data_IF_598692530947
#
_entry.id   IF_598692530947
#
_cell.length_a   1.000
_cell.length_b   1.000
_cell.length_c   1.000
_cell.angle_alpha   90.00
_cell.angle_beta   90.00
_cell.angle_gamma   90.00
#
_symmetry.space_group_name_H-M   'P 1'
#
loop_
_entity.id
_entity.type
_entity.pdbx_description
1 polymer ?
#
# COMPACT_ATOMS: atom_id res chain seq x y z
N UNK A 1 -38.74 -0.46 -28.80
CA UNK A 1 -37.38 -1.62 -28.91
C UNK A 1 -35.66 -1.00 -28.93
N UNK A 2 -35.25 -0.56 -27.96
CA UNK A 2 -33.97 -0.12 -27.80
C UNK A 2 -32.82 -0.99 -28.56
N UNK A 3 -32.08 -0.40 -29.68
CA UNK A 3 -30.98 -1.58 -30.17
C UNK A 3 -29.60 -1.02 -29.17
N UNK A 4 -29.17 -2.29 -28.55
CA UNK A 4 -28.33 -2.86 -27.63
C UNK A 4 -27.24 -2.18 -28.94
N UNK A 5 -26.36 -1.41 -29.22
CA UNK A 5 -25.30 -1.44 -29.67
C UNK A 5 -24.40 -1.81 -29.27
N UNK A 6 -23.92 -2.88 -29.38
CA UNK A 6 -22.76 -3.75 -29.02
C UNK A 6 -21.37 -2.20 -29.39
N UNK A 7 -20.54 -1.73 -28.04
CA UNK A 7 -19.93 -1.06 -28.36
C UNK A 7 -18.59 -1.61 -28.94
N UNK A 8 -17.95 -1.41 -29.55
CA UNK A 8 -16.94 -1.81 -30.16
C UNK A 8 -15.77 -1.73 -29.47
N UNK A 9 -14.70 -2.85 -29.10
CA UNK A 9 -14.05 -1.99 -28.07
C UNK A 9 -12.85 -1.58 -28.97
N UNK A 10 -11.96 -0.57 -28.31
CA UNK A 10 -10.93 0.23 -28.88
C UNK A 10 -9.71 -0.87 -29.43
N UNK A 11 -9.18 -0.53 -30.55
CA UNK A 11 -7.90 -1.22 -31.08
C UNK A 11 -6.51 -0.94 -30.09
N UNK A 12 -6.80 -0.20 -29.49
CA UNK A 12 -5.54 0.55 -29.08
C UNK A 12 -5.15 0.33 -27.25
N UNK A 13 -6.83 1.01 -26.85
CA UNK A 13 -7.18 0.59 -25.35
C UNK A 13 -7.95 -0.58 -25.23
N UNK A 14 -8.20 -1.73 -25.72
CA UNK A 14 -9.22 -2.59 -25.30
C UNK A 14 -9.80 -2.66 -23.80
N UNK A 15 -9.83 -2.39 -22.95
CA UNK A 15 -10.42 -2.16 -21.94
C UNK A 15 -11.40 -1.43 -21.82
N UNK A 16 -11.06 -0.61 -22.88
CA UNK A 16 -12.61 0.59 -23.39
C UNK A 16 -13.18 0.11 -24.90
N UNK A 17 -14.23 1.07 -24.79
CA UNK A 17 -14.92 1.29 -25.76
C UNK A 17 -14.29 2.57 -26.80
N UNK A 18 -14.55 2.57 -28.03
CA UNK A 18 -14.08 3.39 -28.96
C UNK A 18 -13.96 5.03 -28.10
N UNK A 19 -15.77 5.33 -27.50
CA UNK A 19 -16.13 6.68 -27.37
C UNK A 19 -15.21 7.01 -26.38
N UNK A 20 -15.27 5.91 -25.38
CA UNK A 20 -14.61 5.36 -23.95
C UNK A 20 -13.41 5.79 -23.91
N UNK A 21 -12.14 5.47 -24.96
CA UNK A 21 -10.91 5.55 -25.37
C UNK A 21 -10.61 7.11 -25.99
N UNK A 22 -11.38 7.54 -26.44
CA UNK A 22 -11.54 8.72 -27.49
C UNK A 22 -11.38 9.89 -26.27
N UNK A 23 -12.56 9.80 -25.23
CA UNK A 23 -12.43 10.58 -24.10
C UNK A 23 -11.72 10.72 -23.13
N UNK A 24 -11.15 9.53 -23.10
CA UNK A 24 -9.33 9.29 -22.27
C UNK A 24 -8.31 9.67 -23.08
N UNK A 25 -8.09 10.09 -24.19
CA UNK A 25 -7.42 10.43 -25.53
C UNK A 25 -7.45 12.16 -25.62
N UNK A 26 -8.81 12.74 -25.10
CA UNK A 26 -8.77 13.94 -25.19
C UNK A 26 -8.85 14.66 -23.63
N UNK A 27 -9.09 14.02 -22.89
CA UNK A 27 -8.78 14.20 -20.85
C UNK A 27 -6.88 14.29 -20.96
N UNK A 28 -6.62 13.38 -21.42
CA UNK A 28 -5.33 13.55 -21.75
C UNK A 28 -4.22 14.35 -22.64
N UNK A 29 -4.65 14.48 -23.13
CA UNK A 29 -4.21 16.08 -24.07
C UNK A 29 -4.91 17.29 -23.47
N UNK A 30 -5.78 17.29 -22.76
CA UNK A 30 -6.05 18.41 -21.85
C UNK A 30 -5.03 18.62 -20.66
N UNK A 31 -4.88 17.22 -19.72
CA UNK A 31 -4.09 17.39 -18.66
C UNK A 31 -2.27 18.16 -19.36
N UNK A 32 -1.91 17.40 -20.53
CA UNK A 32 -0.69 17.94 -21.02
C UNK A 32 -0.34 18.89 -21.04
N UNK A 33 -1.23 19.48 -21.77
CA UNK A 33 -1.92 21.14 -22.47
C UNK A 33 -1.66 21.96 -21.13
N UNK A 34 -2.39 21.81 -20.17
CA UNK A 34 -2.44 22.39 -18.52
C UNK A 34 -1.05 22.59 -18.12
N UNK A 35 -0.41 21.21 -18.24
CA UNK A 35 1.01 21.28 -17.63
C UNK A 35 2.12 22.19 -18.72
N UNK A 36 1.48 21.97 -19.75
CA UNK A 36 2.73 23.03 -20.42
C UNK A 36 3.08 22.19 -21.44
N UNK A 37 2.78 21.29 -21.47
CA UNK A 37 3.73 20.55 -22.08
C UNK A 37 3.34 20.00 -23.55
N UNK A 38 4.16 20.07 -24.56
CA UNK A 38 4.18 19.61 -26.07
C UNK A 38 4.23 18.19 -26.53
N UNK A 39 2.47 17.33 -26.55
CA UNK A 39 2.35 15.85 -26.82
C UNK A 39 1.39 15.75 -27.81
N UNK A 40 1.92 14.76 -28.71
CA UNK A 40 0.84 13.99 -29.65
C UNK A 40 0.56 12.80 -29.19
N UNK A 41 -0.87 12.65 -28.96
CA UNK A 41 -1.45 11.36 -28.74
C UNK A 41 -2.00 10.60 -29.82
N UNK A 42 -1.40 9.23 -30.34
CA UNK A 42 -2.37 8.58 -30.94
C UNK A 42 -2.52 7.15 -30.90
N UNK A 43 -3.35 6.54 -30.85
CA UNK A 43 -4.12 5.38 -30.32
C UNK A 43 -3.53 5.26 -28.58
N UNK A 44 -2.99 4.74 -28.25
CA UNK A 44 -2.48 4.72 -26.83
C UNK A 44 -0.95 5.07 -26.38
N UNK A 45 -0.75 5.55 -27.12
CA UNK A 45 0.76 6.39 -27.48
C UNK A 45 0.86 7.33 -27.14
N UNK A 46 1.56 8.00 -26.41
CA UNK A 46 2.19 9.95 -26.10
C UNK A 46 3.24 10.18 -26.74
N UNK A 47 3.68 10.69 -27.29
CA UNK A 47 4.98 11.29 -28.15
C UNK A 47 4.80 12.76 -27.27
N UNK A 48 5.77 12.92 -26.53
CA UNK A 48 5.71 14.17 -25.84
C UNK A 48 7.22 14.97 -25.57
N UNK A 49 7.55 16.24 -25.56
CA UNK A 49 8.61 16.74 -25.61
C UNK A 49 9.85 16.05 -24.38
N UNK A 50 8.58 16.04 -23.43
CA UNK A 50 9.44 15.05 -21.65
C UNK A 50 10.02 13.42 -22.67
N UNK A 51 9.42 13.10 -23.42
CA UNK A 51 9.61 11.66 -23.86
C UNK A 51 8.26 10.75 -24.30
N UNK A 52 8.46 9.47 -24.27
CA UNK A 52 7.27 8.58 -24.76
C UNK A 52 6.56 8.02 -23.60
N UNK A 53 5.14 7.82 -23.97
CA UNK A 53 4.38 7.06 -22.56
C UNK A 53 2.97 6.95 -23.38
N UNK A 54 2.44 5.49 -22.33
CA UNK A 54 1.34 5.25 -22.92
C UNK A 54 0.39 5.51 -22.21
N UNK A 55 -0.82 5.54 -22.42
CA UNK A 55 -2.36 5.53 -21.93
C UNK A 55 -2.79 4.50 -21.27
N UNK A 56 -2.60 3.28 -21.45
CA UNK A 56 -3.00 1.82 -20.88
C UNK A 56 -2.96 1.91 -19.54
N UNK A 57 -2.37 2.53 -18.55
CA UNK A 57 -2.75 2.77 -17.19
C UNK A 57 -3.63 3.40 -16.96
N UNK A 58 -4.39 4.80 -17.68
CA UNK A 58 -5.05 5.58 -17.99
C UNK A 58 -6.44 5.00 -18.21
N UNK A 59 -6.40 4.03 -18.63
CA UNK A 59 -7.68 3.49 -19.33
C UNK A 59 -7.75 2.08 -18.61
N UNK A 60 -6.83 1.47 -18.14
CA UNK A 60 -7.03 0.35 -16.87
C UNK A 60 -7.70 1.19 -15.63
N UNK A 61 -6.98 2.21 -15.39
CA UNK A 61 -7.93 3.06 -14.16
C UNK A 61 -8.95 3.31 -14.17
N UNK A 62 -9.58 3.95 -15.23
CA UNK A 62 -11.21 4.32 -15.54
C UNK A 62 -11.81 3.05 -15.85
N UNK A 63 -11.15 2.27 -16.30
CA UNK A 63 -12.34 1.23 -16.88
C UNK A 63 -13.71 0.51 -15.82
N UNK A 64 -12.99 0.57 -14.98
CA UNK A 64 -14.08 0.50 -13.38
C UNK A 64 -14.61 1.81 -12.74
N UNK A 65 -14.83 2.13 -13.08
CA UNK A 65 -14.84 3.66 -12.77
C UNK A 65 -16.09 4.37 -13.04
N UNK A 66 -16.47 5.48 -12.14
CA UNK A 66 -17.55 6.52 -12.79
C UNK A 66 -17.37 7.19 -13.98
N UNK A 67 -17.65 7.21 -15.28
CA UNK A 67 -17.58 8.44 -16.28
C UNK A 67 -17.25 9.72 -15.80
N UNK A 68 -18.06 10.16 -14.71
CA UNK A 68 -18.30 11.66 -14.20
C UNK A 68 -16.65 11.62 -13.29
N UNK A 69 -16.19 10.93 -12.80
CA UNK A 69 -14.74 11.08 -11.96
C UNK A 69 -13.49 10.66 -12.90
N UNK A 70 -13.60 10.38 -14.17
CA UNK A 70 -12.32 10.15 -15.15
C UNK A 70 -11.53 11.69 -15.41
N UNK A 71 -12.13 12.92 -15.28
CA UNK A 71 -11.49 13.92 -15.88
C UNK A 71 -10.47 14.49 -14.66
N UNK A 72 -10.72 13.58 -13.26
CA UNK A 72 -9.97 14.12 -11.89
C UNK A 72 -8.84 12.51 -11.92
N UNK A 73 -9.15 11.38 -12.47
CA UNK A 73 -8.57 10.14 -12.33
C UNK A 73 -7.37 10.51 -13.93
N UNK A 74 -7.85 10.52 -14.60
CA UNK A 74 -7.17 11.25 -16.01
C UNK A 74 -5.60 12.04 -15.77
N UNK A 75 -6.15 13.23 -15.32
CA UNK A 75 -5.55 14.41 -14.61
C UNK A 75 -4.12 13.43 -13.68
N UNK A 76 -4.78 12.98 -12.60
CA UNK A 76 -3.64 12.29 -11.73
C UNK A 76 -2.89 11.43 -11.69
N UNK A 77 -2.84 10.38 -12.73
CA UNK A 77 -2.22 9.30 -13.34
C UNK A 77 -1.54 9.91 -14.58
N UNK A 78 -1.97 11.00 -15.30
CA UNK A 78 -1.15 11.84 -16.29
C UNK A 78 -0.10 12.67 -15.16
N UNK A 79 -0.10 13.77 -14.43
CA UNK A 79 0.78 14.13 -13.87
C UNK A 79 1.92 13.15 -13.33
N UNK A 80 0.77 11.68 -12.54
CA UNK A 80 2.19 11.10 -12.16
C UNK A 80 3.52 10.74 -13.46
N UNK A 81 2.69 10.03 -14.18
CA UNK A 81 3.28 9.67 -15.62
C UNK A 81 4.44 10.99 -16.10
N UNK A 82 4.10 12.25 -16.37
CA UNK A 82 4.86 13.46 -16.50
C UNK A 82 6.07 13.59 -15.48
N UNK A 83 5.20 13.73 -14.33
CA UNK A 83 6.76 13.54 -13.01
C UNK A 83 7.65 12.42 -13.16
N UNK A 84 7.29 11.45 -13.91
CA UNK A 84 8.44 10.70 -13.62
C UNK A 84 8.79 10.42 -14.99
N UNK A 85 8.53 10.92 -16.19
CA UNK A 85 9.24 11.41 -16.64
C UNK A 85 10.50 12.35 -16.70
N UNK A 86 9.84 13.88 -16.05
CA UNK A 86 10.47 14.68 -15.93
C UNK A 86 11.79 14.47 -14.57
N UNK A 87 11.66 13.75 -13.74
CA UNK A 87 12.68 13.43 -12.72
C UNK A 87 13.57 12.11 -13.40
N UNK A 88 13.66 11.51 -14.39
CA UNK A 88 14.41 10.36 -14.87
C UNK A 88 13.98 9.14 -14.11
N UNK A 89 12.59 9.07 -13.84
CA UNK A 89 12.40 7.98 -12.92
C UNK A 89 12.02 7.02 -14.22
N UNK A 90 12.93 5.66 -14.25
CA UNK A 90 12.34 5.33 -15.39
C UNK A 90 11.25 4.15 -14.49
N UNK A 91 10.15 3.77 -15.60
CA UNK A 91 9.11 2.51 -15.22
C UNK A 91 9.49 1.70 -14.58
N UNK A 92 8.88 1.65 -13.47
CA UNK A 92 9.80 0.45 -12.25
C UNK A 92 9.67 -0.83 -12.55
N UNK A 93 11.35 -0.78 -13.30
CA UNK A 93 11.32 -2.86 -13.16
C UNK A 93 11.71 -3.47 -12.23
N UNK A 94 11.04 -4.85 -12.29
CA UNK A 94 11.12 -5.16 -11.44
C UNK A 94 12.29 -5.31 -10.61
N UNK A 95 13.91 -5.50 -11.38
CA UNK A 95 15.21 -5.15 -10.65
C UNK A 95 15.05 -4.15 -9.71
N UNK A 96 14.18 -2.60 -10.42
CA UNK A 96 14.20 -1.58 -9.64
C UNK A 96 13.39 -1.61 -8.57
N UNK A 97 11.49 -2.40 -8.48
CA UNK A 97 11.38 -2.03 -7.22
C UNK A 97 11.77 -3.21 -6.57
N UNK A 98 12.93 -4.36 -6.56
CA UNK A 98 13.04 -5.34 -5.85
C UNK A 98 14.18 -4.61 -4.95
N UNK A 99 14.76 -3.38 -5.36
CA UNK A 99 15.52 -2.47 -4.51
C UNK A 99 14.67 -1.15 -3.68
N UNK A 100 13.83 -0.82 -3.68
CA UNK A 100 12.92 -0.15 -3.22
C UNK A 100 12.21 0.01 -2.43
N UNK A 101 11.49 -1.60 -2.86
CA UNK A 101 10.03 -2.08 -2.20
C UNK A 101 10.23 -2.04 -0.80
N UNK A 102 9.21 -1.72 0.06
CA UNK A 102 9.22 -2.70 1.41
C UNK A 102 7.96 -2.86 1.49
N UNK A 103 7.50 -3.83 2.62
CA UNK A 103 6.15 -3.95 3.29
C UNK A 103 5.61 -3.00 3.98
N UNK A 104 4.46 -2.67 3.84
CA UNK A 104 3.58 -1.49 5.00
C UNK A 104 2.37 -1.70 5.13
N UNK A 105 2.34 -2.19 6.37
CA UNK A 105 1.21 -2.02 7.13
C UNK A 105 0.00 -1.17 6.87
N UNK A 106 -1.10 -1.53 6.27
CA UNK A 106 -2.04 -0.17 6.16
C UNK A 106 -3.42 -0.97 6.48
N UNK A 107 -4.03 0.36 7.68
CA UNK A 107 -5.11 0.09 7.84
C UNK A 107 -6.21 0.77 7.19
N UNK A 108 -7.47 -0.09 7.15
CA UNK A 108 -8.77 0.44 6.25
C UNK A 108 -8.94 1.64 5.71
N UNK A 109 -9.22 2.62 7.22
CA UNK A 109 -9.15 3.84 7.06
C UNK A 109 -8.24 4.54 5.85
N UNK A 110 -6.83 3.86 5.41
CA UNK A 110 -5.99 4.47 4.37
C UNK A 110 -6.01 3.74 3.04
N UNK A 111 -7.16 2.95 3.33
CA UNK A 111 -7.51 2.38 1.89
C UNK A 111 -8.80 2.71 1.30
N UNK A 112 -9.34 3.67 1.80
CA UNK A 112 -10.45 4.45 1.58
C UNK A 112 -10.58 5.54 0.36
N UNK A 113 -10.99 4.77 -0.62
CA UNK A 113 -11.39 6.06 -1.92
C UNK A 113 -9.80 5.30 -2.78
N UNK A 114 -9.30 4.09 -2.61
CA UNK A 114 -8.12 3.58 -3.53
C UNK A 114 -8.64 1.89 -3.46
N UNK A 115 -8.13 1.31 -4.87
CA UNK A 115 -8.14 0.12 -5.22
C UNK A 115 -6.39 -0.50 -4.71
N UNK A 116 -6.91 -1.59 -3.80
CA UNK A 116 -5.82 -2.15 -3.15
C UNK A 116 -5.66 -4.00 -3.68
N UNK A 117 -6.32 -4.30 -4.85
CA UNK A 117 -6.71 -5.45 -4.70
C UNK A 117 -5.34 -6.71 -5.01
N UNK A 118 -4.05 -6.07 -4.77
CA UNK A 118 -2.77 -6.83 -4.74
C UNK A 118 -2.26 -6.64 -3.44
N UNK A 119 -3.20 -6.10 -2.31
CA UNK A 119 -2.52 -6.15 -0.89
C UNK A 119 -2.83 -7.76 -0.59
N UNK A 120 -2.13 -8.10 0.44
CA UNK A 120 -2.33 -9.33 1.10
C UNK A 120 -2.47 -9.31 2.73
N UNK A 121 -3.29 -10.18 2.88
CA UNK A 121 -3.97 -10.24 4.00
C UNK A 121 -3.02 -10.49 5.19
N UNK A 122 -3.18 -10.11 6.55
CA UNK A 122 -1.53 -10.17 7.36
C UNK A 122 -1.77 -11.70 7.71
N UNK A 123 -2.62 -12.31 8.09
CA UNK A 123 -2.67 -14.07 8.19
C UNK A 123 -2.33 -14.79 6.71
N UNK A 124 -2.10 -14.09 5.78
CA UNK A 124 -1.15 -14.84 4.63
C UNK A 124 0.13 -14.88 4.77
N UNK A 125 0.96 -13.77 4.95
CA UNK A 125 2.06 -13.32 5.42
C UNK A 125 2.53 -13.78 7.07
N UNK A 126 1.52 -13.48 8.06
CA UNK A 126 2.00 -14.10 9.33
C UNK A 126 1.09 -15.11 9.29
N UNK A 127 1.47 -16.71 9.42
CA UNK A 127 0.55 -17.86 9.87
C UNK A 127 -0.63 -17.37 10.96
N UNK A 128 -1.90 -17.60 11.26
CA UNK A 128 -2.38 -17.51 12.32
C UNK A 128 -2.02 -16.55 13.48
N UNK A 129 -2.39 -14.98 13.04
CA UNK A 129 -2.65 -14.23 13.98
C UNK A 129 -4.08 -14.62 14.86
N UNK A 130 -3.94 -15.18 15.91
CA UNK A 130 -4.91 -15.21 17.27
C UNK A 130 -6.00 -14.65 17.01
N UNK A 131 -6.91 -15.09 16.74
CA UNK A 131 -8.38 -14.70 17.14
C UNK A 131 -8.57 -13.52 17.76
N UNK A 132 -9.06 -12.14 17.40
CA UNK A 132 -9.36 -11.30 18.24
C UNK A 132 -10.28 -11.89 19.48
N UNK A 133 -10.25 -11.00 20.79
CA UNK A 133 -11.09 -11.86 21.69
C UNK A 133 -12.80 -12.66 21.53
N UNK A 134 -12.93 -13.47 22.34
CA UNK A 134 -14.69 -13.78 22.24
C UNK A 134 -15.37 -13.30 22.42
N UNK A 135 -16.22 -12.55 21.59
CA UNK A 135 -17.43 -11.63 21.60
C UNK A 135 -18.10 -12.22 19.99
N UNK A 136 -19.65 -11.98 20.21
CA UNK A 136 -20.35 -12.40 19.16
C UNK A 136 -19.87 -11.23 17.94
N UNK A 137 -20.39 -12.41 16.88
CA UNK A 137 -20.87 -11.47 16.10
C UNK A 137 -22.10 -11.15 15.68
N UNK A 138 -21.51 -9.85 16.26
CA UNK A 138 -22.70 -8.39 16.12
C UNK A 138 -22.74 -8.08 14.39
N UNK A 139 -23.65 -8.19 13.96
CA UNK A 139 -24.08 -7.95 12.53
C UNK A 139 -24.09 -6.26 12.93
N UNK A 140 -23.59 -5.76 13.02
CA UNK A 140 -22.86 -4.10 13.20
C UNK A 140 -22.65 -3.37 13.80
N UNK A 141 -21.55 -3.13 14.47
CA UNK A 141 -20.12 -3.01 15.31
C UNK A 141 -18.89 -2.35 14.75
N UNK A 142 -18.58 -1.14 14.67
CA UNK A 142 -16.93 -1.05 14.67
C UNK A 142 -16.00 -1.81 15.31
N UNK A 143 -15.05 -2.09 14.89
CA UNK A 143 -13.93 -2.55 15.69
C UNK A 143 -13.06 -4.00 14.93
N UNK A 144 -13.02 -4.50 13.37
CA UNK A 144 -12.25 -5.33 12.83
C UNK A 144 -11.19 -4.10 11.91
N UNK A 145 -9.96 -3.58 13.06
CA UNK A 145 -9.15 -3.42 11.87
C UNK A 145 -8.82 -4.39 10.54
N UNK A 146 -9.30 -4.35 9.39
CA UNK A 146 -9.12 -4.85 8.42
C UNK A 146 -7.93 -4.49 7.83
N UNK A 147 -6.32 -4.42 8.96
CA UNK A 147 -4.95 -4.20 8.18
C UNK A 147 -4.99 -5.63 7.17
N UNK A 148 -4.16 -4.83 6.47
CA UNK A 148 -3.61 -5.77 4.64
C UNK A 148 -1.71 -5.03 4.76
N UNK A 149 -1.04 -5.99 4.10
CA UNK A 149 0.13 -6.05 3.80
C UNK A 149 0.06 -5.50 2.19
N UNK A 150 0.83 -4.31 2.31
CA UNK A 150 0.82 -3.60 0.85
C UNK A 150 2.30 -3.18 0.23
N UNK A 151 2.59 -3.11 -1.22
CA UNK A 151 3.62 -3.02 -0.86
C UNK A 151 3.91 -0.92 -1.22
N UNK A 152 4.72 -0.42 -0.79
CA UNK A 152 5.18 0.23 -0.65
C UNK A 152 6.31 1.42 -1.10
N UNK A 153 6.74 2.03 -1.77
CA UNK A 153 7.87 2.39 -2.27
C UNK A 153 8.49 3.43 -1.86
N UNK A 154 9.85 2.88 -1.22
CA UNK A 154 10.34 3.88 -0.20
C UNK A 154 11.57 4.21 -0.79
N UNK A 155 11.66 5.15 -1.40
CA UNK A 155 12.72 6.85 -1.94
C UNK A 155 13.07 7.24 -1.18
N UNK A 156 13.90 8.60 -1.65
CA UNK A 156 14.63 8.93 -0.83
C UNK A 156 14.29 10.29 -0.02
N UNK A 157 13.06 10.76 -0.56
CA UNK A 157 12.20 11.60 0.36
C UNK A 157 11.12 11.35 0.70
N UNK A 158 10.44 10.23 0.16
CA UNK A 158 9.18 9.88 0.07
C UNK A 158 8.76 8.43 0.80
N UNK A 159 7.83 7.64 1.31
CA UNK A 159 7.52 6.24 1.23
C UNK A 159 5.92 6.38 0.72
N UNK A 160 6.13 5.69 -0.87
CA UNK A 160 4.42 5.69 -1.43
C UNK A 160 3.81 4.86 -1.55
N UNK A 161 2.61 5.03 -1.22
CA UNK A 161 2.58 3.31 -1.13
C UNK A 161 1.66 3.10 -2.64
N UNK A 162 2.14 1.97 -2.77
CA UNK A 162 1.85 1.23 -4.34
C UNK A 162 0.35 0.66 -4.42
N UNK A 163 -0.36 1.94 -5.41
CA UNK A 163 -2.13 0.77 -5.32
C UNK A 163 -2.01 -0.35 -6.96
N UNK A 164 -2.77 -0.42 -7.03
CA UNK A 164 -3.35 -1.46 -8.31
C UNK A 164 -2.62 -0.79 -9.57
N UNK A 165 -2.72 0.14 -10.11
CA UNK A 165 -2.52 1.00 -11.11
C UNK A 165 -0.88 0.73 -10.98
N UNK A 166 -0.45 0.99 -9.79
CA UNK A 166 1.23 1.30 -9.37
C UNK A 166 1.92 -0.18 -9.92
N UNK A 167 1.34 -1.22 -9.05
CA UNK A 167 1.40 -2.99 -9.53
C UNK A 167 1.12 -3.37 -11.00
N UNK A 168 -0.13 -2.65 -11.33
CA UNK A 168 -0.25 -3.42 -12.67
C UNK A 168 0.34 -4.23 -13.94
N UNK A 169 1.89 -3.49 -13.89
CA UNK A 169 3.11 -4.03 -15.11
C UNK A 169 4.16 -4.94 -13.83
N UNK A 170 4.07 -5.00 -12.67
CA UNK A 170 4.67 -5.50 -12.40
C UNK A 170 4.52 -7.40 -12.63
N UNK A 171 5.72 -8.31 -13.38
CA UNK A 171 5.80 -9.61 -13.73
C UNK A 171 5.37 -10.61 -12.69
N UNK A 172 6.22 -10.09 -11.71
CA UNK A 172 6.71 -11.03 -10.54
C UNK A 172 6.16 -10.56 -8.99
N UNK A 173 5.01 -10.54 -8.83
CA UNK A 173 4.46 -10.07 -7.64
C UNK A 173 4.93 -10.48 -6.54
N UNK A 174 5.36 -12.02 -6.59
CA UNK A 174 5.37 -12.91 -5.22
C UNK A 174 7.15 -12.18 -5.11
N UNK A 175 7.84 -12.31 -6.18
CA UNK A 175 9.40 -11.52 -6.03
C UNK A 175 9.25 -9.99 -5.43
N UNK A 176 8.52 -9.36 -5.44
CA UNK A 176 8.15 -8.10 -5.25
C UNK A 176 8.01 -8.18 -3.64
N UNK A 177 6.92 -9.22 -3.36
CA UNK A 177 6.64 -8.90 -1.82
C UNK A 177 7.77 -9.70 -0.94
N UNK A 178 8.81 -10.76 -1.80
CA UNK A 178 9.31 -11.11 -0.83
C UNK A 178 10.72 -9.79 -0.97
N UNK A 179 11.05 -9.25 -1.96
CA UNK A 179 12.10 -8.05 -1.46
C UNK A 179 11.53 -7.04 -0.51
N UNK A 180 10.24 -7.28 -0.61
CA UNK A 180 9.71 -5.73 0.30
C UNK A 180 9.87 -6.22 1.78
N UNK A 181 9.40 -7.75 1.76
CA UNK A 181 9.92 -8.24 3.09
C UNK A 181 11.22 -8.04 3.71
N UNK A 182 12.36 -8.75 2.65
CA UNK A 182 13.90 -8.21 3.09
C UNK A 182 14.53 -6.94 3.55
N UNK A 183 14.15 -5.53 2.46
CA UNK A 183 13.87 -4.30 3.09
C UNK A 183 13.25 -3.95 4.00
N UNK A 184 12.32 -4.23 4.18
CA UNK A 184 12.07 -3.97 6.01
C UNK A 184 12.34 -4.69 7.16
N UNK A 185 13.03 -5.85 6.79
CA UNK A 185 14.08 -6.71 7.65
C UNK A 185 15.57 -5.70 8.09
N UNK A 186 15.66 -5.22 7.04
CA UNK A 186 16.86 -4.69 6.62
C UNK A 186 16.68 -2.93 7.55
N UNK A 187 15.45 -2.50 6.88
CA UNK A 187 15.43 -0.92 7.83
C UNK A 187 15.26 -1.54 9.40
N UNK A 188 14.19 -2.61 9.74
CA UNK A 188 14.00 -2.74 11.49
C UNK A 188 15.63 -2.97 12.07
N UNK A 189 16.69 -3.48 11.12
CA UNK A 189 18.01 -3.71 11.65
C UNK A 189 18.94 -2.48 11.55
N UNK A 190 18.67 -1.52 10.74
CA UNK A 190 19.77 -0.92 10.62
C UNK A 190 19.26 0.39 11.23
N UNK A 191 18.29 0.88 11.72
CA UNK A 191 17.03 1.97 11.98
C UNK A 191 17.53 1.62 13.45
N UNK A 192 17.80 3.11 14.02
CA UNK A 192 17.93 2.99 15.53
C UNK A 192 16.73 3.41 16.01
N UNK A 193 16.16 2.71 16.98
CA UNK A 193 15.21 2.58 17.83
C UNK A 193 14.91 3.20 19.85
N UNK A 194 14.38 4.02 19.90
CA UNK A 194 14.31 3.82 21.45
C UNK A 194 13.55 3.32 22.32
N UNK A 195 13.67 2.51 23.37
CA UNK A 195 12.71 1.55 23.75
C UNK A 195 12.73 1.74 25.05
N UNK A 196 11.46 2.28 25.29
CA UNK A 196 11.36 2.51 26.65
C UNK A 196 10.61 1.20 27.32
N UNK A 197 10.73 0.45 28.62
CA UNK A 197 9.98 -0.17 29.79
C UNK A 197 8.57 0.61 29.98
N UNK A 198 7.67 -0.24 29.60
CA UNK A 198 6.30 0.31 30.20
C UNK A 198 6.03 -0.38 30.85
N UNK A 199 5.68 -1.73 31.49
CA UNK A 199 5.42 -2.57 32.33
C UNK A 199 6.75 -4.13 32.43
N UNK A 200 6.13 -4.53 33.24
CA UNK A 200 7.40 -5.96 33.37
C UNK A 200 6.43 -6.62 31.67
N UNK A 201 7.97 -7.21 30.88
CA UNK A 201 7.73 -7.68 29.61
C UNK A 201 7.25 -6.84 28.73
N UNK A 202 6.74 -5.60 28.95
CA UNK A 202 6.05 -4.67 27.81
C UNK A 202 6.74 -3.10 27.60
N UNK A 203 7.36 -3.58 26.20
CA UNK A 203 8.29 -1.99 25.99
C UNK A 203 7.28 -1.47 25.11
N UNK A 204 7.17 -0.33 25.00
CA UNK A 204 7.20 0.37 23.90
C UNK A 204 8.73 1.34 23.16
N UNK A 205 8.24 0.73 21.57
CA UNK A 205 9.55 0.89 20.65
C UNK A 205 8.78 2.59 20.05
N UNK A 206 9.96 3.55 20.35
CA UNK A 206 9.51 4.47 19.14
C UNK A 206 10.91 5.07 17.99
N UNK A 207 10.48 4.97 16.71
CA UNK A 207 11.75 5.46 15.43
C UNK A 207 11.36 6.49 14.72
N UNK A 208 12.39 6.74 14.24
CA UNK A 208 11.77 7.85 12.97
C UNK A 208 11.27 7.53 12.03
N UNK A 209 11.56 6.41 12.01
CA UNK A 209 11.08 5.84 10.46
C UNK A 209 9.73 5.26 10.30
N UNK A 210 9.61 5.92 8.96
CA UNK A 210 7.83 5.62 8.69
C UNK A 210 7.64 4.00 8.65
N UNK A 211 7.94 3.21 8.70
CA UNK A 211 8.04 2.12 8.40
C UNK A 211 7.81 1.33 10.09
N UNK A 212 8.11 1.89 11.08
CA UNK A 212 8.26 1.46 12.65
C UNK A 212 6.69 0.51 12.67
N UNK A 213 5.62 0.79 12.68
CA UNK A 213 4.53 0.24 12.89
C UNK A 213 4.37 -1.29 12.09
N UNK A 214 5.10 -0.83 10.83
CA UNK A 214 5.52 -2.25 9.52
C UNK A 214 6.35 -3.52 10.09
N UNK A 215 7.08 -2.89 11.29
CA UNK A 215 7.55 -4.17 11.59
C UNK A 215 7.16 -4.81 12.49
N UNK A 216 6.16 -4.89 12.81
CA UNK A 216 4.70 -6.00 13.60
C UNK A 216 4.53 -6.69 12.46
N UNK A 217 5.25 -6.52 11.14
CA UNK A 217 4.90 -7.86 10.05
C UNK A 217 6.14 -8.67 10.28
N UNK A 218 7.22 -8.75 11.09
CA UNK A 218 8.43 -9.20 11.54
C UNK A 218 8.09 -9.79 12.85
N UNK A 219 7.36 -10.69 13.21
CA UNK A 219 7.77 -10.89 14.57
C UNK A 219 8.64 -11.97 15.07
N UNK A 220 9.47 -12.25 14.47
CA UNK A 220 10.63 -13.22 14.61
C UNK A 220 11.37 -12.51 15.14
N UNK A 221 11.19 -11.52 13.84
CA UNK A 221 13.13 -10.27 13.98
C UNK A 221 12.60 -9.24 15.54
N UNK A 222 11.71 -8.92 15.50
CA UNK A 222 10.78 -7.93 16.51
C UNK A 222 10.94 -8.53 17.57
N UNK A 223 10.42 -10.01 17.82
CA UNK A 223 10.90 -10.76 19.31
C UNK A 223 11.97 -10.85 19.96
N UNK A 224 12.58 -11.37 18.62
CA UNK A 224 14.58 -11.61 19.29
C UNK A 224 15.10 -10.06 19.42
N UNK A 225 14.56 -8.75 18.77
CA UNK A 225 15.06 -7.07 19.18
C UNK A 225 14.95 -6.62 20.29
N UNK A 226 13.19 -6.86 20.41
CA UNK A 226 12.39 -6.20 21.89
C UNK A 226 11.79 -6.83 22.68
N UNK A 227 11.85 -8.21 22.54
CA UNK A 227 10.75 -9.03 23.36
C UNK A 227 11.86 -10.33 23.80
N UNK A 228 13.09 -10.26 23.95
CA UNK A 228 14.06 -11.47 24.51
C UNK A 228 13.31 -12.32 25.43
N UNK A 229 13.28 -13.33 25.32
CA UNK A 229 12.46 -14.45 26.00
C UNK A 229 11.41 -14.60 25.80
N UNK A 230 10.57 -13.68 25.21
CA UNK A 230 9.10 -14.45 24.65
C UNK A 230 9.53 -15.76 23.43
N UNK A 231 8.80 -16.87 23.64
CA UNK A 231 8.73 -17.64 23.00
C UNK A 231 7.37 -18.45 22.26
N UNK A 232 7.94 -18.17 20.86
CA UNK A 232 6.53 -18.93 19.67
C UNK A 232 5.62 -17.90 19.68
N UNK A 233 5.40 -16.43 20.27
CA UNK A 233 4.34 -15.88 20.06
C UNK A 233 4.51 -14.38 21.08
N UNK A 234 4.03 -13.42 20.67
CA UNK A 234 4.29 -12.13 21.18
C UNK A 234 2.91 -11.10 21.07
N UNK A 235 2.74 -10.34 21.80
CA UNK A 235 1.79 -9.43 21.67
C UNK A 235 2.13 -8.32 20.99
N UNK A 236 1.65 -7.63 20.06
CA UNK A 236 2.17 -6.45 19.28
C UNK A 236 1.21 -5.56 18.84
N UNK A 237 1.59 -4.38 19.20
CA UNK A 237 0.22 -2.99 18.91
C UNK A 237 0.70 -2.03 18.01
N UNK A 238 0.06 -0.78 17.63
CA UNK A 238 1.11 0.12 16.47
C UNK A 238 -0.28 1.08 17.12
N UNK A 239 -0.13 2.12 17.96
CA UNK A 239 -0.64 3.20 18.49
C UNK A 239 -0.69 4.17 17.25
N UNK A 240 0.40 4.27 16.24
CA UNK A 240 0.88 5.01 15.75
C UNK A 240 1.54 4.77 14.43
N UNK A 241 2.42 5.60 13.60
CA UNK A 241 3.16 4.82 12.70
C UNK A 241 4.46 5.24 13.04
N UNK A 242 4.52 5.52 14.21
CA UNK A 242 6.09 5.54 14.55
C UNK A 242 6.79 5.11 16.30
N UNK A 243 5.24 4.57 16.32
CA UNK A 243 5.10 3.77 17.35
C UNK A 243 5.07 1.99 17.39
N UNK A 244 5.69 1.54 18.39
CA UNK A 244 4.95 0.00 18.69
C UNK A 244 5.31 -0.08 20.06
N UNK A 245 4.16 -0.70 20.28
CA UNK A 245 4.00 -1.57 21.78
C UNK A 245 4.37 -3.34 21.73
N UNK A 246 5.00 -3.80 22.19
CA UNK A 246 5.54 -4.93 22.11
C UNK A 246 5.70 -5.56 23.87
N UNK A 247 5.15 -6.87 23.72
CA UNK A 247 5.31 -8.06 25.22
C UNK A 247 4.66 -8.70 24.93
N UNK A 248 4.92 -10.02 25.92
CA UNK A 248 4.27 -11.57 25.98
C UNK A 248 2.94 -11.35 25.99
N UNK A 249 2.24 -13.06 26.00
CA UNK A 249 1.12 -13.10 25.49
C UNK A 249 0.46 -13.36 26.69
N UNK A 250 0.17 -12.56 28.05
CA UNK A 250 0.03 -12.13 29.11
C UNK A 250 -1.60 -11.44 29.27
N UNK A 251 -2.21 -11.57 30.11
CA UNK A 251 -3.21 -10.70 30.51
C UNK A 251 -3.02 -9.33 30.94
N UNK A 252 -1.97 -9.40 31.98
CA UNK A 252 -1.37 -8.14 32.06
C UNK A 252 -0.57 -7.53 30.89
N UNK A 253 -0.06 -7.73 30.43
CA UNK A 253 0.75 -6.93 29.11
C UNK A 253 -0.53 -6.65 28.20
N UNK A 254 -1.71 -7.39 27.70
CA UNK A 254 -2.91 -7.20 26.97
C UNK A 254 -3.64 -5.83 27.74
N UNK A 255 -3.60 -6.06 29.06
CA UNK A 255 -4.37 -4.79 29.76
C UNK A 255 -3.83 -3.14 29.81
N UNK A 256 -2.22 -3.75 29.62
CA UNK A 256 -1.19 -2.29 29.49
C UNK A 256 -1.19 -1.89 28.31
N UNK A 257 -1.28 -2.76 27.45
CA UNK A 257 -0.83 -2.27 25.83
C UNK A 257 -2.33 -1.41 25.11
N UNK A 258 -3.45 -2.18 25.76
CA UNK A 258 -5.04 -1.23 25.35
C UNK A 258 -5.30 -0.65 26.11
N UNK A 259 -4.77 0.23 27.62
CA UNK A 259 -4.71 1.26 27.84
C UNK A 259 -3.97 2.62 27.46
N UNK A 260 -3.09 1.69 26.05
CA UNK A 260 -1.75 3.24 25.73
C UNK A 260 -2.12 3.12 24.42
N UNK A 261 -3.24 2.80 24.20
CA UNK A 261 -3.48 2.81 22.55
C UNK A 261 -4.94 3.95 22.19
N UNK A 262 -5.00 4.76 21.20
CA UNK A 262 -5.92 5.84 20.88
C UNK A 262 -6.94 4.80 20.57
N UNK A 263 -8.27 6.06 20.54
CA UNK A 263 -9.54 5.16 19.55
C UNK A 263 -9.20 4.62 18.74
N UNK A 264 -8.61 4.89 17.76
CA UNK A 264 -7.84 4.46 15.92
C UNK A 264 -6.83 4.40 16.11
N UNK A 265 -6.10 2.97 17.01
CA UNK A 265 -4.35 2.95 16.46
C UNK A 265 -4.50 2.28 14.65
N UNK A 266 -3.21 2.09 14.39
CA UNK A 266 -3.05 1.44 13.39
C UNK A 266 -2.68 0.32 12.74
N UNK A 267 -2.08 -0.56 14.76
CA UNK A 267 -3.01 -2.01 14.67
C UNK A 267 -2.98 -2.06 16.32
N UNK A 268 -4.22 -2.87 16.21
CA UNK A 268 -4.76 -3.12 17.40
C UNK A 268 -4.02 -4.26 18.10
N UNK A 269 -4.55 -4.38 19.57
CA UNK A 269 -3.55 -5.50 20.30
C UNK A 269 -3.58 -6.91 19.26
N UNK A 270 -2.95 -7.69 18.55
CA UNK A 270 -2.37 -8.35 18.24
C UNK A 270 -1.36 -9.60 18.55
N UNK A 271 -1.99 -11.07 18.71
CA UNK A 271 -0.97 -12.37 18.70
C UNK A 271 -0.33 -12.27 17.63
N UNK A 272 0.46 -12.41 17.51
CA UNK A 272 1.66 -12.74 16.79
C UNK A 272 2.97 -14.09 16.58
N UNK A 273 2.36 -15.20 15.83
CA UNK A 273 3.85 -16.35 16.69
C UNK A 273 4.55 -16.06 15.60
N UNK A 274 5.71 -16.55 16.10
CA UNK A 274 7.42 -16.46 15.30
C UNK A 274 8.00 -17.83 15.34
#
# INVERSE_FOLDING_TARGET
MALFRRRRPDPDLPELDAASADRIRALARQSLQALGISATVDGARVESTLGEFTLEPVARECADQDPRSWPFLVDEVVKRMVRALADGARQLSDATIGRHVVWRLLPDRERMGRSFRRARALSSVVPDGGRTGSGMADEGGAGKTDVVVALAWDGEESLDLLNDAALSQVVDLDAAFAAGRANLTADLAATPAEVAQIADGVVEVSSPSWLTASWALLPAELATRFAPGTTGQILVAAPDHRHLLVGPVDDRASATISRRLPEVPVLAPTVLPF
#
